data_IF_785522494360
#
_entry.id   IF_785522494360
#
_cell.length_a   1.000
_cell.length_b   1.000
_cell.length_c   1.000
_cell.angle_alpha   90.00
_cell.angle_beta   90.00
_cell.angle_gamma   90.00
#
_symmetry.space_group_name_H-M   'P 1'
#
loop_
_entity.id
_entity.type
_entity.pdbx_description
1 polymer ?
#
# COMPACT_ATOMS: atom_id res chain seq x y z
N UNK A 1 41.07 -19.14 -43.37
CA UNK A 1 40.23 -19.10 -42.17
C UNK A 1 40.33 -17.86 -41.23
N UNK A 2 39.10 -17.24 -41.02
CA UNK A 2 38.87 -16.49 -40.57
C UNK A 2 38.32 -16.85 -39.39
N UNK A 3 38.98 -15.77 -38.48
CA UNK A 3 38.29 -16.30 -36.51
C UNK A 3 36.78 -15.78 -36.67
N UNK A 4 35.68 -16.40 -36.36
CA UNK A 4 34.50 -16.28 -35.71
C UNK A 4 34.51 -14.66 -34.33
N UNK A 5 34.04 -13.83 -34.75
CA UNK A 5 33.59 -12.75 -34.19
C UNK A 5 32.47 -13.62 -33.15
N UNK A 6 32.77 -13.37 -31.72
CA UNK A 6 32.37 -14.29 -30.85
C UNK A 6 31.06 -12.59 -30.68
N UNK A 7 30.22 -13.29 -31.16
CA UNK A 7 28.65 -12.28 -30.76
C UNK A 7 28.30 -11.98 -29.16
N UNK A 8 28.66 -10.51 -29.26
CA UNK A 8 28.60 -10.13 -27.47
C UNK A 8 27.00 -10.45 -27.24
N UNK A 9 26.83 -11.39 -26.61
CA UNK A 9 25.44 -11.60 -25.74
C UNK A 9 24.96 -10.62 -25.25
N UNK A 10 23.64 -9.68 -25.71
CA UNK A 10 23.30 -8.76 -24.37
C UNK A 10 22.96 -9.43 -23.56
N UNK A 11 23.70 -9.09 -22.39
CA UNK A 11 23.34 -9.56 -20.69
C UNK A 11 21.68 -9.03 -20.73
N UNK A 12 20.60 -9.25 -20.94
CA UNK A 12 19.75 -8.91 -20.47
C UNK A 12 19.69 -8.24 -19.07
N UNK A 13 19.88 -6.71 -18.87
CA UNK A 13 19.74 -6.37 -17.83
C UNK A 13 18.16 -7.01 -17.12
N UNK A 14 18.32 -6.54 -15.85
CA UNK A 14 16.71 -6.98 -14.89
C UNK A 14 16.02 -5.50 -15.20
N UNK A 15 14.99 -6.10 -15.65
CA UNK A 15 13.96 -5.28 -15.94
C UNK A 15 13.47 -4.51 -14.96
N UNK A 16 13.99 -3.47 -14.16
CA UNK A 16 13.48 -2.57 -13.31
C UNK A 16 12.18 -2.15 -13.53
N UNK A 17 11.37 -3.28 -12.64
CA UNK A 17 9.99 -2.52 -12.63
C UNK A 17 9.79 -1.04 -12.15
N UNK A 18 9.24 -0.40 -12.70
CA UNK A 18 8.97 0.89 -12.80
C UNK A 18 8.53 1.38 -11.66
N UNK A 19 9.22 2.66 -10.54
CA UNK A 19 8.40 2.15 -8.94
C UNK A 19 6.92 2.93 -9.53
N UNK A 20 6.45 3.84 -10.17
CA UNK A 20 5.15 4.10 -10.63
C UNK A 20 4.28 2.96 -10.69
N UNK A 21 4.47 1.46 -11.59
CA UNK A 21 3.78 0.68 -11.49
C UNK A 21 3.68 -0.08 -10.25
N UNK A 22 4.22 -0.24 -9.24
CA UNK A 22 4.34 -0.76 -8.26
C UNK A 22 3.06 -0.06 -7.17
N UNK A 23 3.06 1.56 -7.58
CA UNK A 23 2.11 2.39 -6.44
C UNK A 23 0.50 2.26 -7.41
N UNK A 24 0.53 2.51 -8.29
CA UNK A 24 -0.63 2.17 -8.93
C UNK A 24 -1.21 0.38 -8.78
N UNK A 25 -0.12 -0.33 -8.88
CA UNK A 25 -0.73 -1.72 -8.54
C UNK A 25 -1.36 -1.78 -6.46
N UNK A 26 -0.39 -1.17 -5.84
CA UNK A 26 -0.55 -1.45 -4.45
C UNK A 26 -2.54 -0.06 -4.49
N UNK A 27 -2.23 0.50 -5.18
CA UNK A 27 -3.59 1.44 -4.71
C UNK A 27 -4.94 0.08 -5.28
N UNK A 28 -4.15 -0.18 -6.24
CA UNK A 28 -5.62 -1.28 -6.90
C UNK A 28 -5.82 -2.48 -6.17
N UNK A 29 -4.52 -2.70 -5.51
CA UNK A 29 -4.94 -4.00 -4.88
C UNK A 29 -5.58 -3.35 -3.21
N UNK A 30 -5.23 -2.40 -2.61
CA UNK A 30 -6.48 -1.80 -1.47
C UNK A 30 -7.66 -1.47 -2.33
N UNK A 31 -8.39 -1.15 -3.29
CA UNK A 31 -9.65 -0.66 -3.43
C UNK A 31 -10.33 -2.71 -3.74
N UNK A 32 -9.68 -3.02 -4.21
CA UNK A 32 -9.84 -4.25 -4.48
C UNK A 32 -10.77 -5.46 -3.07
N UNK A 33 -9.50 -5.25 -2.27
CA UNK A 33 -9.58 -5.71 -0.92
C UNK A 33 -10.93 -4.77 -0.58
N UNK A 34 -10.69 -3.37 -0.21
CA UNK A 34 -11.73 -3.00 0.70
C UNK A 34 -13.00 -2.72 -0.14
N UNK A 35 -13.44 -3.11 -1.32
CA UNK A 35 -14.84 -3.22 -1.90
C UNK A 35 -15.17 -4.66 -1.51
N UNK A 36 -13.95 -5.60 -1.62
CA UNK A 36 -14.72 -7.41 -1.28
C UNK A 36 -15.18 -7.09 0.31
N UNK A 37 -13.84 -6.72 1.32
CA UNK A 37 -14.69 -6.61 2.34
C UNK A 37 -15.82 -5.68 2.94
N UNK A 38 -16.03 -4.59 2.32
CA UNK A 38 -16.86 -4.05 2.42
C UNK A 38 -18.37 -4.49 1.94
N UNK A 39 -18.67 -5.66 1.07
CA UNK A 39 -19.75 -6.00 0.66
C UNK A 39 -20.37 -7.59 1.71
N UNK A 40 -19.42 -7.56 2.34
CA UNK A 40 -19.44 -8.87 3.49
C UNK A 40 -19.56 -8.15 5.21
N UNK A 41 -18.91 -6.90 5.07
CA UNK A 41 -18.89 -5.94 6.36
C UNK A 41 -21.06 -5.71 7.05
N UNK A 42 -20.57 -6.11 7.94
CA UNK A 42 -21.93 -5.87 8.86
C UNK A 42 -22.00 -4.29 9.90
N UNK A 43 -22.71 -3.65 9.79
CA UNK A 43 -22.89 -2.24 10.51
C UNK A 43 -21.95 -1.96 11.68
N UNK A 44 -21.52 -3.18 12.48
CA UNK A 44 -20.42 -2.99 13.76
C UNK A 44 -19.29 -3.02 12.74
N UNK A 45 -18.69 -3.77 11.99
CA UNK A 45 -17.55 -3.33 11.77
C UNK A 45 -17.39 -2.32 11.10
N UNK A 46 -18.53 -1.30 10.46
CA UNK A 46 -18.13 0.07 9.30
C UNK A 46 -18.21 0.62 10.69
N UNK A 47 -18.61 0.76 12.10
CA UNK A 47 -18.73 1.57 12.81
C UNK A 47 -17.36 1.37 13.70
N UNK A 48 -16.55 0.00 13.57
CA UNK A 48 -15.23 0.39 14.46
C UNK A 48 -14.33 0.84 13.30
N UNK A 49 -14.59 0.67 11.78
CA UNK A 49 -13.80 1.56 11.24
C UNK A 49 -13.85 3.35 11.39
N UNK A 50 -15.35 3.25 11.42
CA UNK A 50 -15.55 4.36 11.32
C UNK A 50 -15.09 5.70 12.79
N UNK A 51 -14.97 4.64 14.20
CA UNK A 51 -14.37 4.74 15.18
C UNK A 51 -12.50 4.74 15.00
N UNK A 52 -11.97 4.07 14.46
CA UNK A 52 -10.40 4.26 14.06
C UNK A 52 -10.33 5.16 13.58
N UNK A 53 -10.68 5.24 12.33
CA UNK A 53 -10.19 6.37 11.40
C UNK A 53 -10.75 7.98 11.82
N UNK A 54 -11.61 7.91 12.93
CA UNK A 54 -12.12 9.81 13.28
C UNK A 54 -10.69 10.10 13.61
N UNK A 55 -9.86 10.35 14.48
CA UNK A 55 -8.42 10.71 14.70
C UNK A 55 -7.58 10.99 13.53
N UNK A 56 -8.08 10.36 12.27
CA UNK A 56 -6.75 10.37 11.24
C UNK A 56 -8.12 11.07 10.10
N UNK A 57 -9.13 11.19 10.04
CA UNK A 57 -10.38 11.84 9.15
C UNK A 57 -10.08 13.78 9.07
N UNK A 58 -9.24 14.21 9.68
CA UNK A 58 -9.18 15.45 10.19
C UNK A 58 -8.78 16.40 9.04
N UNK A 59 -8.82 16.16 8.27
CA UNK A 59 -8.75 16.82 6.81
C UNK A 59 -9.00 15.43 5.94
N UNK A 60 -9.72 15.68 4.68
CA UNK A 60 -10.42 15.14 3.25
C UNK A 60 -8.81 14.36 2.75
N UNK A 61 -8.35 13.06 3.60
CA UNK A 61 -7.64 12.36 3.48
C UNK A 61 -8.10 11.07 2.43
N UNK A 62 -7.46 10.26 1.39
CA UNK A 62 -7.93 9.15 0.95
C UNK A 62 -8.31 7.89 1.71
N UNK A 63 -9.18 7.63 1.67
CA UNK A 63 -9.28 6.26 2.86
C UNK A 63 -7.86 6.13 3.55
N UNK A 64 -7.77 5.10 2.23
CA UNK A 64 -6.19 4.35 2.08
C UNK A 64 -4.83 4.65 3.16
N UNK A 65 -5.09 6.33 3.22
CA UNK A 65 -4.06 7.15 3.98
C UNK A 65 -4.29 6.37 5.06
N UNK A 66 -5.85 6.82 5.42
CA UNK A 66 -6.55 7.24 7.17
C UNK A 66 -5.99 5.61 7.58
N UNK A 67 -6.72 4.98 6.83
CA UNK A 67 -6.43 3.05 7.15
C UNK A 67 -5.17 3.00 7.27
N UNK A 68 -4.40 3.33 6.64
CA UNK A 68 -2.50 3.50 6.46
C UNK A 68 -1.96 4.13 8.07
N UNK A 69 -2.62 5.10 8.65
CA UNK A 69 -2.57 5.79 9.39
C UNK A 69 -3.17 5.50 10.91
N UNK A 70 -4.11 4.54 10.69
CA UNK A 70 -4.87 3.90 11.65
C UNK A 70 -4.02 2.84 12.17
N UNK A 71 -3.45 2.01 11.00
CA UNK A 71 -2.37 0.82 11.16
C UNK A 71 -1.28 1.13 11.88
N UNK A 72 -0.62 2.18 11.72
CA UNK A 72 0.58 2.72 12.59
C UNK A 72 0.58 3.03 13.88
N UNK A 73 -0.80 3.70 14.10
CA UNK A 73 -1.28 4.34 15.39
C UNK A 73 -2.23 3.04 16.47
N UNK A 74 -1.20 3.27 17.63
CA UNK A 74 -1.79 1.46 18.38
C UNK A 74 -2.71 2.63 19.27
N UNK A 75 -3.05 3.10 18.94
CA UNK A 75 -4.63 3.32 20.01
C UNK A 75 -5.86 3.41 18.80
N UNK A 76 -5.52 3.24 17.49
CA UNK A 76 -6.51 3.16 17.07
C UNK A 76 -6.48 1.53 16.13
N UNK A 77 -5.34 1.00 16.22
CA UNK A 77 -5.37 -0.10 15.54
C UNK A 77 -5.95 -1.26 15.96
N UNK A 78 -6.01 -1.41 17.12
CA UNK A 78 -6.87 -2.43 18.00
C UNK A 78 -8.69 -1.86 17.76
N UNK A 79 -9.12 -0.93 17.02
CA UNK A 79 -10.34 -0.75 16.86
C UNK A 79 -10.37 -1.10 15.24
N UNK A 80 -9.53 -1.57 14.44
CA UNK A 80 -9.91 -2.10 12.73
C UNK A 80 -10.32 -3.41 12.58
N UNK A 81 -11.70 -3.32 12.19
CA UNK A 81 -12.01 -4.48 11.65
C UNK A 81 -10.70 -5.51 11.44
N UNK A 82 -10.95 -6.80 12.36
CA UNK A 82 -10.02 -7.77 11.52
C UNK A 82 -10.07 -8.62 10.19
N UNK A 83 -11.53 -8.82 9.97
CA UNK A 83 -12.16 -8.72 8.31
C UNK A 83 -11.24 -8.24 7.47
N UNK A 84 -11.20 -6.46 7.48
CA UNK A 84 -10.53 -5.60 6.53
C UNK A 84 -9.14 -5.84 6.57
N UNK A 85 -8.25 -5.82 7.80
CA UNK A 85 -6.76 -6.28 7.86
C UNK A 85 -6.77 -7.47 7.24
N UNK A 86 -7.54 -8.79 6.85
CA UNK A 86 -6.80 -9.88 6.07
C UNK A 86 -7.78 -9.81 5.00
N UNK A 87 -8.65 -8.91 4.47
CA UNK A 87 -8.64 -8.50 2.94
C UNK A 87 -7.45 -7.74 2.74
N UNK A 88 -7.14 -7.09 2.69
CA UNK A 88 -5.89 -5.95 3.18
C UNK A 88 -4.69 -7.02 2.74
N UNK A 89 -4.18 -7.69 3.63
CA UNK A 89 -3.03 -8.70 3.84
C UNK A 89 -3.07 -9.75 2.79
N UNK A 90 -4.36 -10.67 1.90
CA UNK A 90 -4.20 -11.26 1.10
C UNK A 90 -4.63 -10.21 -0.10
N UNK A 91 -5.14 -9.24 -0.71
CA UNK A 91 -4.89 -8.35 -1.63
C UNK A 91 -3.27 -8.31 -2.07
N UNK A 92 -2.78 -8.48 -0.92
CA UNK A 92 -1.09 -8.04 -1.20
C UNK A 92 -1.01 -6.67 -0.88
N UNK A 93 -2.07 -5.92 -0.34
CA UNK A 93 -1.92 -4.13 -0.29
C UNK A 93 -0.48 -4.06 0.70
N UNK A 94 -0.22 -3.00 0.70
CA UNK A 94 0.93 -2.23 1.71
C UNK A 94 1.18 -1.06 2.06
N UNK A 95 0.98 -0.70 3.38
CA UNK A 95 0.88 0.80 4.01
C UNK A 95 2.26 1.55 3.34
N UNK A 96 1.89 2.53 2.77
CA UNK A 96 2.69 3.45 1.74
C UNK A 96 3.35 4.05 3.02
N UNK A 97 4.58 3.89 3.46
CA UNK A 97 5.80 4.27 4.45
C UNK A 97 6.24 5.13 3.36
N UNK A 98 5.89 5.99 3.42
CA UNK A 98 6.47 7.64 2.77
C UNK A 98 7.64 7.76 3.60
N UNK A 99 8.53 7.65 2.98
CA UNK A 99 10.01 7.66 3.66
C UNK A 99 10.22 9.46 3.51
N UNK A 100 10.17 9.89 4.43
CA UNK A 100 10.46 11.06 4.98
C UNK A 100 11.97 11.61 4.24
N UNK A 101 11.42 13.08 3.28
CA UNK A 101 12.12 13.26 2.48
C UNK A 101 13.07 13.84 3.84
N UNK A 102 14.39 13.13 3.50
CA UNK A 102 15.97 13.48 4.05
C UNK A 102 16.09 14.86 3.36
N UNK A 103 15.53 16.12 3.79
CA UNK A 103 16.04 17.06 3.20
C UNK A 103 17.63 17.16 3.57
N UNK A 104 18.37 17.10 2.63
CA UNK A 104 20.08 17.43 2.41
C UNK A 104 20.44 18.75 3.16
N UNK A 105 21.13 18.18 5.09
CA UNK A 105 21.20 19.04 5.59
C UNK A 105 22.30 20.28 4.89
N UNK A 106 21.74 21.56 4.57
CA UNK A 106 22.76 22.76 3.80
C UNK A 106 23.90 22.35 5.01
N UNK A 107 24.80 22.70 5.10
CA UNK A 107 25.62 23.04 6.09
C UNK A 107 26.49 23.93 5.43
#
# INVERSE_FOLDING_TARGET
MRPIDLAATPLRAPVALSPTLSIEANRQAFWRAYLSWQSDADDADLALLAQALEPHAQHVRPIHQAIGAALLDPSTMDLLPMGLLWHLESAGWRVERTARPTLPLAA
#
